data_IF_055261783602
#
_entry.id   IF_055261783602
#
_cell.length_a   1.000
_cell.length_b   1.000
_cell.length_c   1.000
_cell.angle_alpha   90.00
_cell.angle_beta   90.00
_cell.angle_gamma   90.00
#
_symmetry.space_group_name_H-M   'P 1'
#
loop_
_entity.id
_entity.type
_entity.pdbx_description
1 polymer ?
#
# COMPACT_ATOMS: atom_id res chain seq x y z
N UNK A 1 4.40 5.10 -14.14
CA UNK A 1 3.74 5.52 -12.54
C UNK A 1 3.40 4.29 -11.67
N UNK A 2 2.99 5.01 -10.47
CA UNK A 2 2.67 3.70 -9.23
C UNK A 2 1.68 4.39 -8.71
N UNK A 3 0.78 3.68 -8.03
CA UNK A 3 -0.45 3.81 -7.19
C UNK A 3 0.06 3.16 -5.69
N UNK A 4 -0.43 3.66 -4.62
CA UNK A 4 -0.12 3.39 -3.37
C UNK A 4 -2.20 3.03 -2.84
N UNK A 5 -2.55 1.91 -2.87
CA UNK A 5 -4.38 1.88 -2.11
C UNK A 5 -4.08 1.43 -0.78
N UNK A 6 -5.09 2.00 0.11
CA UNK A 6 -5.21 2.07 1.38
C UNK A 6 -6.84 0.97 1.14
N UNK A 7 -7.16 -0.06 1.28
CA UNK A 7 -8.43 -1.03 1.71
C UNK A 7 -8.64 -1.32 2.81
N UNK A 8 -10.20 -1.76 3.23
CA UNK A 8 -10.97 -2.40 4.73
C UNK A 8 -10.46 -3.81 3.52
N UNK A 9 -9.96 -4.66 4.47
CA UNK A 9 -9.96 -6.24 3.86
C UNK A 9 -10.69 -6.74 4.05
N UNK A 10 -11.63 -7.72 3.82
CA UNK A 10 -12.71 -8.26 3.96
C UNK A 10 -12.84 -9.77 3.98
N UNK A 11 -11.78 -10.23 2.96
CA UNK A 11 -11.66 -11.76 3.28
C UNK A 11 -9.60 -12.22 2.30
N UNK A 12 -9.41 -13.17 2.50
CA UNK A 12 -8.46 -13.77 1.88
C UNK A 12 -8.55 -13.34 0.72
N UNK A 13 -7.11 -13.15 -0.45
CA UNK A 13 -6.74 -12.33 -1.62
C UNK A 13 -7.56 -11.51 -2.22
N UNK A 14 -8.59 -10.22 -1.49
CA UNK A 14 -8.89 -9.28 -1.62
C UNK A 14 -8.25 -8.19 -2.49
N UNK A 15 -6.75 -8.52 -1.76
CA UNK A 15 -5.80 -7.06 -2.80
C UNK A 15 -5.70 -7.67 -4.07
N UNK A 16 -5.71 -8.92 -4.14
CA UNK A 16 -5.18 -9.13 -6.11
C UNK A 16 -6.59 -8.60 -6.48
N UNK A 17 -7.84 -8.88 -6.01
CA UNK A 17 -9.04 -8.04 -6.77
C UNK A 17 -9.03 -6.97 -7.40
N UNK A 18 -8.63 -6.03 -6.09
CA UNK A 18 -8.23 -4.63 -6.33
C UNK A 18 -7.48 -4.16 -7.10
N UNK A 19 -6.26 -4.87 -7.37
CA UNK A 19 -5.21 -5.03 -7.94
C UNK A 19 -5.74 -4.83 -9.52
N UNK A 20 -6.62 -5.99 -10.53
CA UNK A 20 -6.77 -6.56 -11.17
C UNK A 20 -7.64 -5.24 -11.59
N UNK A 21 -8.62 -4.87 -10.52
CA UNK A 21 -9.80 -4.20 -10.74
C UNK A 21 -9.17 -2.64 -11.35
N UNK A 22 -8.00 -1.90 -10.34
CA UNK A 22 -7.15 -1.01 -10.87
C UNK A 22 -6.79 -0.84 -12.28
N UNK A 23 -6.05 -2.23 -12.81
CA UNK A 23 -5.70 -2.21 -13.94
C UNK A 23 -6.87 -2.16 -15.00
N UNK A 24 -7.50 -2.32 -14.84
CA UNK A 24 -8.99 -2.59 -15.66
C UNK A 24 -10.10 -1.68 -16.37
N UNK A 25 -10.41 -1.00 -14.52
CA UNK A 25 -11.60 -0.10 -14.83
C UNK A 25 -11.54 1.18 -15.24
N UNK A 26 -10.62 1.40 -14.88
CA UNK A 26 -10.86 3.30 -15.50
C UNK A 26 -9.17 3.72 -16.15
N UNK A 27 -9.43 3.92 -17.12
CA UNK A 27 -8.18 3.99 -18.53
C UNK A 27 -7.11 5.17 -17.82
N UNK A 28 -7.27 5.99 -17.00
CA UNK A 28 -6.13 6.72 -16.14
C UNK A 28 -5.20 5.55 -15.27
N UNK A 29 -5.24 4.64 -14.92
CA UNK A 29 -5.18 3.74 -14.42
C UNK A 29 -4.49 2.63 -14.72
N UNK A 30 -4.58 2.37 -16.20
CA UNK A 30 -4.38 1.17 -17.10
C UNK A 30 -2.85 1.11 -17.93
N UNK A 31 -2.19 2.66 -17.46
CA UNK A 31 -0.86 2.54 -17.22
C UNK A 31 0.00 2.69 -16.44
N UNK A 32 -0.56 2.53 -14.91
CA UNK A 32 0.55 1.94 -13.67
C UNK A 32 0.97 1.05 -13.92
N UNK A 33 2.43 0.96 -13.75
CA UNK A 33 3.41 -0.07 -13.89
C UNK A 33 3.12 -0.77 -12.36
N UNK A 34 2.89 -0.19 -10.99
CA UNK A 34 3.09 -0.74 -9.94
C UNK A 34 2.33 -0.17 -9.02
N UNK A 35 1.48 -0.95 -8.00
CA UNK A 35 0.67 -0.75 -7.50
C UNK A 35 0.71 -1.72 -5.92
N UNK A 36 0.52 -0.86 -4.95
CA UNK A 36 1.07 -0.99 -3.88
C UNK A 36 -0.60 -1.53 -3.16
N UNK A 37 -0.97 -2.29 -2.11
CA UNK A 37 -2.15 -2.16 -1.47
C UNK A 37 -1.97 -2.48 0.12
N UNK A 38 -2.36 -1.66 0.90
CA UNK A 38 -1.70 -1.70 2.03
C UNK A 38 -3.46 -2.12 2.88
N UNK A 39 -3.48 -2.15 4.43
CA UNK A 39 -4.63 -1.96 4.67
C UNK A 39 -5.13 -0.58 5.39
N UNK A 40 -5.94 -0.28 5.85
CA UNK A 40 -6.97 0.88 6.11
C UNK A 40 -6.52 2.25 7.70
N UNK A 41 -5.51 1.12 8.22
CA UNK A 41 -4.20 1.51 9.41
C UNK A 41 -2.88 2.44 9.01
N UNK A 42 -2.99 2.41 7.15
CA UNK A 42 -2.15 2.79 6.46
C UNK A 42 -1.70 4.43 5.97
N UNK A 43 -1.08 5.23 6.19
CA UNK A 43 -1.59 6.53 5.37
C UNK A 43 -0.35 6.60 4.16
N UNK A 44 -1.16 6.52 3.22
CA UNK A 44 -0.83 6.05 1.75
C UNK A 44 0.19 7.25 1.31
N UNK A 45 -0.06 8.39 2.03
CA UNK A 45 0.56 9.76 1.80
C UNK A 45 2.10 9.62 2.25
N UNK A 46 2.09 8.73 3.42
CA UNK A 46 3.59 9.08 3.67
C UNK A 46 4.17 8.02 3.79
N UNK A 47 5.53 8.18 2.92
CA UNK A 47 6.14 6.74 2.49
C UNK A 47 6.79 5.69 3.56
N UNK A 48 7.22 6.34 4.54
CA UNK A 48 7.38 5.65 5.86
C UNK A 48 6.21 4.74 6.68
N UNK A 49 5.00 4.72 6.47
CA UNK A 49 4.25 4.03 6.54
C UNK A 49 4.06 2.74 5.53
N UNK A 50 3.88 3.13 4.56
CA UNK A 50 3.82 2.68 3.22
C UNK A 50 5.16 1.49 3.23
N UNK A 51 6.55 1.91 3.68
CA UNK A 51 7.50 1.16 3.68
C UNK A 51 7.59 0.21 4.59
N UNK A 52 7.00 1.02 6.06
CA UNK A 52 6.83 -0.16 6.75
C UNK A 52 5.64 -1.59 6.80
N UNK A 53 4.36 -1.27 6.08
CA UNK A 53 3.52 -2.28 5.55
C UNK A 53 4.48 -3.19 4.69
N UNK A 54 5.12 -3.01 3.69
CA UNK A 54 5.91 -3.49 2.41
C UNK A 54 6.71 -4.80 3.53
N UNK A 55 7.60 -4.05 4.44
CA UNK A 55 8.81 -4.82 4.89
C UNK A 55 8.31 -5.49 6.01
N UNK A 56 7.22 -5.44 6.59
CA UNK A 56 6.65 -5.98 7.79
C UNK A 56 5.25 -7.15 7.22
N UNK A 57 4.77 -6.68 6.37
CA UNK A 57 3.85 -7.97 6.15
C UNK A 57 3.99 -8.28 4.80
N UNK A 58 5.09 -8.09 3.77
CA UNK A 58 4.63 -9.08 3.04
C UNK A 58 6.09 -9.62 2.67
N UNK A 59 5.75 -11.31 2.38
CA UNK A 59 6.79 -11.90 1.90
C UNK A 59 6.69 -11.87 -0.21
N UNK A 60 8.45 -11.59 -0.33
CA UNK A 60 8.43 -10.99 -1.67
C UNK A 60 7.66 -11.77 -2.81
N UNK A 61 7.74 -13.09 -2.37
CA UNK A 61 7.43 -14.22 -3.53
C UNK A 61 6.16 -14.17 -3.50
N UNK A 62 5.04 -14.78 -2.67
CA UNK A 62 3.79 -15.19 -2.37
C UNK A 62 3.24 -13.48 -2.34
N UNK A 63 3.30 -12.74 -2.13
CA UNK A 63 2.53 -11.35 -2.09
C UNK A 63 3.22 -10.79 -3.45
N UNK A 64 3.96 -10.67 -3.93
CA UNK A 64 3.76 -10.01 -5.64
C UNK A 64 3.14 -10.86 -6.49
N UNK A 65 2.30 -10.13 -7.59
CA UNK A 65 1.82 -10.06 -8.99
C UNK A 65 2.80 -9.51 -9.84
N UNK A 66 2.88 -10.39 -10.45
CA UNK A 66 3.42 -9.54 -11.94
C UNK A 66 2.54 -10.30 -13.37
N UNK A 67 2.22 -9.55 -13.83
CA UNK A 67 1.59 -9.42 -15.19
C UNK A 67 2.33 -9.28 -16.48
N UNK A 68 2.27 -9.91 -17.28
CA UNK A 68 3.25 -9.76 -18.61
C UNK A 68 2.37 -9.40 -19.66
N UNK A 69 3.38 -8.44 -20.54
CA UNK A 69 2.95 -8.12 -21.67
C UNK A 69 1.95 -7.58 -21.77
N UNK A 70 1.41 -6.63 -20.89
CA UNK A 70 0.64 -5.46 -20.99
C UNK A 70 0.79 -4.14 -21.49
N UNK A 71 -0.45 -3.82 -22.18
CA UNK A 71 -0.42 -2.13 -22.64
C UNK A 71 0.63 -1.59 -21.59
N UNK A 72 1.61 -0.03 -21.80
CA UNK A 72 1.89 1.04 -21.18
C UNK A 72 2.59 1.71 -22.55
N UNK A 73 2.67 2.88 -21.70
CA UNK A 73 3.00 4.03 -21.96
C UNK A 73 3.59 3.91 -23.35
N UNK A 74 3.73 4.72 -24.43
CA UNK A 74 4.84 4.22 -25.63
C UNK A 74 6.05 5.35 -25.27
N UNK A 75 6.22 6.02 -24.51
CA UNK A 75 7.51 6.71 -24.08
C UNK A 75 8.05 6.29 -22.81
N UNK A 76 7.38 5.37 -22.15
CA UNK A 76 7.87 4.88 -21.08
C UNK A 76 9.71 3.70 -21.80
N UNK A 77 10.57 4.44 -21.77
CA UNK A 77 11.49 3.72 -22.18
C UNK A 77 12.56 2.54 -21.35
N UNK A 78 11.76 2.55 -20.33
CA UNK A 78 11.98 1.37 -19.14
C UNK A 78 10.99 -0.18 -19.66
N UNK A 79 10.36 0.19 -20.56
CA UNK A 79 9.87 -0.92 -21.51
C UNK A 79 10.21 -1.65 -22.35
N UNK A 80 10.70 -3.12 -21.96
CA UNK A 80 11.44 -3.83 -23.38
C UNK A 80 11.22 -3.68 -24.67
N UNK A 81 9.77 -2.97 -24.88
CA UNK A 81 9.42 -2.90 -26.21
C UNK A 81 8.17 -1.62 -26.20
N UNK A 82 8.47 -0.88 -26.99
CA UNK A 82 7.62 0.59 -27.28
C UNK A 82 6.68 -0.06 -26.98
N UNK A 83 5.52 0.55 -25.94
CA UNK A 83 3.88 0.51 -25.71
C UNK A 83 3.52 -1.25 -25.04
N UNK A 84 5.09 -2.07 -24.57
CA UNK A 84 4.33 -3.18 -23.96
C UNK A 84 5.48 -3.33 -22.85
N UNK A 85 4.76 -3.77 -22.04
CA UNK A 85 5.52 -4.35 -20.75
C UNK A 85 4.92 -5.37 -19.68
N UNK A 86 5.58 -5.24 -18.10
CA UNK A 86 4.78 -5.95 -17.11
C UNK A 86 4.59 -4.68 -16.33
N UNK A 87 3.71 -5.43 -15.22
CA UNK A 87 2.74 -4.44 -13.99
C UNK A 87 3.30 -5.40 -13.24
N UNK A 88 3.90 -4.98 -11.63
CA UNK A 88 3.63 -5.62 -10.72
C UNK A 88 2.32 -4.95 -9.82
N UNK A 89 2.16 -5.85 -8.61
CA UNK A 89 0.88 -5.71 -7.69
C UNK A 89 1.93 -6.16 -6.50
N UNK A 90 1.68 -5.13 -5.44
CA UNK A 90 2.28 -5.74 -4.32
C UNK A 90 1.19 -5.58 -3.22
N UNK A 91 1.15 -6.73 -2.55
CA UNK A 91 -0.11 -7.05 -1.17
C UNK A 91 0.68 -6.64 -0.06
N UNK A 92 1.08 -5.89 0.67
CA UNK A 92 1.58 -5.65 1.49
C UNK A 92 0.51 -4.75 2.91
N UNK A 93 -0.67 -5.58 2.85
CA UNK A 93 -2.15 -6.11 3.32
C UNK A 93 -1.29 -7.34 4.81
N UNK A 94 -2.34 -6.92 5.86
CA UNK A 94 -2.34 -8.65 6.83
C UNK A 94 -2.51 -9.54 6.22
N UNK A 95 -2.27 -10.39 6.47
CA UNK A 95 -2.15 -11.82 5.79
C UNK A 95 -2.96 -13.03 6.87
N UNK A 96 -3.78 -13.41 6.32
CA UNK A 96 -5.51 -13.82 7.22
C UNK A 96 -5.08 -15.56 7.30
N UNK A 97 -5.92 -16.36 7.45
CA UNK A 97 -5.71 -17.24 7.60
C UNK A 97 -5.84 -18.10 6.04
N UNK A 98 -5.22 -19.30 5.39
CA UNK A 98 -5.36 -19.33 4.50
C UNK A 98 -4.23 -18.46 3.25
N UNK A 99 -4.01 -17.22 3.61
CA UNK A 99 -2.67 -16.75 2.98
C UNK A 99 -1.45 -16.72 3.61
N UNK A 100 -1.76 -17.12 4.95
CA UNK A 100 -0.58 -17.63 6.03
C UNK A 100 -0.58 -18.66 6.55
N UNK A 101 -0.26 -20.30 7.41
CA UNK A 101 -0.16 -20.86 8.40
C UNK A 101 0.45 -20.29 9.82
N UNK A 102 0.76 -19.06 9.67
CA UNK A 102 1.80 -18.43 11.17
C UNK A 102 1.10 -17.33 11.59
N UNK A 103 0.95 -17.58 13.21
CA UNK A 103 0.50 -16.79 13.73
C UNK A 103 0.94 -15.00 13.17
N UNK A 104 -0.44 -14.26 12.67
CA UNK A 104 0.29 -12.94 12.56
C UNK A 104 0.33 -11.99 13.32
N UNK A 105 1.05 -11.15 13.22
CA UNK A 105 1.81 -9.96 14.52
C UNK A 105 0.53 -8.96 14.29
N UNK A 106 0.08 -8.29 15.56
CA UNK A 106 -0.68 -6.96 16.10
C UNK A 106 0.18 -6.28 16.03
N UNK A 107 -0.09 -4.99 15.19
CA UNK A 107 0.12 -3.47 14.68
C UNK A 107 -0.02 -3.18 16.43
N UNK A 108 1.43 -2.54 16.63
CA UNK A 108 0.89 -1.53 18.17
C UNK A 108 -0.27 -0.54 17.69
N UNK A 109 -0.81 -0.11 18.68
CA UNK A 109 -1.62 0.85 18.92
C UNK A 109 -1.33 1.61 20.00
N UNK A 110 -1.97 2.81 20.10
CA UNK A 110 -1.77 4.02 20.87
C UNK A 110 -2.97 3.62 21.53
N UNK A 111 -3.10 3.89 22.96
CA UNK A 111 -4.67 4.04 23.21
C UNK A 111 -4.92 5.93 23.49
N UNK A 112 -6.80 5.21 22.89
CA UNK A 112 -7.48 6.82 22.87
C UNK A 112 -7.36 7.92 23.61
N UNK A 113 -7.13 6.94 25.11
CA UNK A 113 -7.20 8.11 26.11
C UNK A 113 -6.02 8.76 26.45
N UNK A 114 -4.68 8.00 25.53
CA UNK A 114 -3.36 9.01 26.37
C UNK A 114 -3.33 9.59 24.79
N UNK A 115 -3.50 9.52 23.76
CA UNK A 115 -4.02 10.02 22.69
C UNK A 115 -4.33 11.54 22.88
N UNK A 116 -5.86 11.38 22.78
CA UNK A 116 -6.79 12.90 23.46
C UNK A 116 -6.02 13.74 24.51
N UNK A 117 -4.99 12.90 25.77
CA UNK A 117 -5.26 13.69 26.65
C UNK A 117 -3.75 14.74 26.06
N UNK A 118 -3.04 14.13 25.01
CA UNK A 118 -1.51 14.29 24.62
C UNK A 118 -2.25 15.93 23.75
N UNK A 119 -2.73 15.34 22.74
CA UNK A 119 -3.43 16.13 21.78
C UNK A 119 -3.50 17.44 22.38
N UNK A 120 -4.71 16.97 23.53
CA UNK A 120 -5.11 18.53 24.36
C UNK A 120 -4.15 19.51 24.97
N UNK A 121 -2.91 19.05 25.31
CA UNK A 121 -1.88 19.75 25.53
C UNK A 121 -1.15 19.70 24.48
N UNK A 122 -0.95 19.70 23.52
CA UNK A 122 0.17 19.99 22.81
C UNK A 122 0.73 21.40 22.34
N UNK A 123 -0.10 22.16 22.12
CA UNK A 123 0.07 23.07 22.18
C UNK A 123 0.99 23.83 23.58
N UNK A 124 0.66 23.65 24.40
CA UNK A 124 0.65 24.17 25.57
C UNK A 124 2.25 24.00 26.07
N UNK A 125 2.75 22.66 25.66
CA UNK A 125 4.36 22.02 25.74
C UNK A 125 5.13 22.76 24.49
N UNK A 126 4.59 24.11 23.89
CA UNK A 126 5.93 24.54 23.12
C UNK A 126 6.66 23.84 22.25
N UNK A 127 6.33 22.55 21.78
CA UNK A 127 7.37 21.69 20.99
C UNK A 127 6.57 21.97 19.36
N UNK A 128 7.53 22.43 18.71
CA UNK A 128 7.46 22.35 17.46
C UNK A 128 8.04 20.99 16.21
N UNK A 129 7.58 20.28 15.73
CA UNK A 129 8.03 19.45 15.10
C UNK A 129 7.87 20.18 13.34
N UNK A 130 9.08 19.76 12.73
CA UNK A 130 9.48 20.02 11.85
C UNK A 130 8.74 18.93 10.66
N UNK A 131 7.66 19.61 9.62
CA UNK A 131 6.82 19.23 8.58
C UNK A 131 5.45 18.84 8.77
N UNK A 132 5.08 19.41 9.93
CA UNK A 132 3.71 19.38 11.27
C UNK A 132 3.28 20.23 10.94
N UNK A 133 2.66 21.23 9.63
CA UNK A 133 2.05 22.22 10.31
C UNK A 133 0.43 22.35 10.62
N UNK A 134 0.09 23.31 11.81
CA UNK A 134 -1.00 23.49 12.30
C UNK A 134 -2.34 22.90 11.34
#
# INVERSE_FOLDING_TARGET
RMAVVSIRKEYPGHAKRIMLGIWSFLRQFMYTKFIIITDDDVDVRRWEDVIWAMTTRMDPRRDSVFIDNTPIDYLDFASPVAGLGSKVGMDATNKWEGETDREWGTSIQMDTEVKEKVDAMWDSLGIHLPGRTP
#
